data_IF_706721705270
#
_entry.id   IF_706721705270
#
_cell.length_a   1.000
_cell.length_b   1.000
_cell.length_c   1.000
_cell.angle_alpha   90.00
_cell.angle_beta   90.00
_cell.angle_gamma   90.00
#
_symmetry.space_group_name_H-M   'P 1'
#
loop_
_entity.id
_entity.type
_entity.pdbx_description
1 polymer ?
#
# COMPACT_ATOMS: atom_id res chain seq x y z
N UNK A 1 7.98 -1.28 2.13
CA UNK A 1 6.65 -1.74 2.14
C UNK A 1 6.74 -1.93 0.75
N UNK A 2 6.25 -3.02 0.41
CA UNK A 2 5.39 -3.85 -1.03
C UNK A 2 3.91 -4.00 -1.07
N UNK A 3 3.72 -3.59 -2.15
CA UNK A 3 2.21 -4.18 -2.74
C UNK A 3 2.39 -5.47 -3.30
N UNK A 4 1.70 -6.69 -3.33
CA UNK A 4 1.29 -7.86 -3.95
C UNK A 4 0.25 -6.94 -4.95
N UNK A 5 0.65 -7.56 -6.21
CA UNK A 5 0.23 -7.61 -7.48
C UNK A 5 0.32 -9.20 -8.04
N UNK A 6 -1.04 -9.91 -8.07
CA UNK A 6 -1.23 -10.86 -8.16
C UNK A 6 0.08 -12.06 -7.81
N UNK A 7 0.46 -11.89 -7.21
CA UNK A 7 0.82 -12.89 -6.16
C UNK A 7 2.83 -12.28 -6.64
N UNK A 8 3.09 -10.71 -7.17
CA UNK A 8 4.47 -10.88 -7.07
C UNK A 8 4.60 -9.05 -6.71
N UNK A 9 5.79 -9.14 -5.31
CA UNK A 9 5.58 -8.31 -4.28
C UNK A 9 6.26 -7.19 -5.61
N UNK A 10 5.65 -6.18 -5.63
CA UNK A 10 5.90 -4.73 -6.01
C UNK A 10 6.08 -3.74 -4.80
N UNK A 11 7.68 -3.25 -5.16
CA UNK A 11 7.93 -1.83 -4.05
C UNK A 11 6.78 -0.92 -4.32
N UNK A 12 6.21 0.06 -3.62
CA UNK A 12 5.23 1.45 -4.22
C UNK A 12 6.25 2.30 -4.30
N UNK A 13 5.64 3.37 -5.60
CA UNK A 13 6.09 4.13 -6.28
C UNK A 13 6.01 5.14 -5.32
N UNK A 14 6.61 5.84 -4.35
CA UNK A 14 6.30 7.21 -3.57
C UNK A 14 5.95 7.90 -4.29
N UNK A 15 5.13 8.92 -3.91
CA UNK A 15 4.65 10.18 -4.47
C UNK A 15 3.94 11.06 -3.81
N UNK A 16 3.40 12.47 -3.80
CA UNK A 16 2.74 13.01 -3.16
C UNK A 16 1.35 12.52 -2.00
N UNK A 17 1.09 11.26 -2.65
CA UNK A 17 -0.32 10.07 -1.87
C UNK A 17 0.16 9.30 -1.33
N UNK A 18 1.13 8.78 -1.86
CA UNK A 18 2.16 7.25 -1.08
C UNK A 18 3.29 7.42 -0.82
N UNK A 19 3.69 7.40 0.12
CA UNK A 19 4.65 7.60 0.66
C UNK A 19 4.99 6.36 2.34
N UNK A 20 6.47 6.60 2.18
CA UNK A 20 6.80 5.91 3.34
C UNK A 20 7.44 6.84 4.75
N UNK A 21 7.21 6.79 5.85
CA UNK A 21 7.91 7.65 6.57
C UNK A 21 8.28 6.83 8.16
N UNK A 22 9.59 6.58 8.82
CA UNK A 22 9.94 5.98 9.47
C UNK A 22 9.53 4.67 9.77
N UNK A 23 9.21 4.16 8.46
CA UNK A 23 8.89 2.60 8.59
C UNK A 23 6.92 2.30 8.62
N UNK A 24 6.50 3.59 8.40
CA UNK A 24 5.29 3.76 8.32
C UNK A 24 4.61 3.83 6.84
N UNK A 25 3.65 3.12 6.40
CA UNK A 25 2.73 3.75 4.86
C UNK A 25 2.30 4.33 5.68
N UNK A 26 2.38 5.41 4.54
CA UNK A 26 1.36 6.70 4.71
C UNK A 26 0.61 6.31 3.09
N UNK A 27 -0.94 6.49 3.13
CA UNK A 27 -1.80 6.57 1.88
C UNK A 27 -2.64 7.96 1.68
N UNK A 28 -2.45 9.21 1.30
CA UNK A 28 -3.44 9.88 1.15
C UNK A 28 -4.78 9.67 0.18
N UNK A 29 -5.69 10.26 0.58
CA UNK A 29 -6.96 10.50 -0.67
C UNK A 29 -7.27 9.06 -1.06
N UNK A 30 -7.10 7.86 -0.25
CA UNK A 30 -7.43 6.59 -0.37
C UNK A 30 -8.73 5.97 -1.34
N UNK A 31 -8.24 5.11 -2.25
CA UNK A 31 -9.04 4.50 -3.42
C UNK A 31 -9.26 3.33 -3.09
N UNK A 32 -10.17 2.47 -3.96
CA UNK A 32 -10.43 1.39 -3.88
C UNK A 32 -9.51 0.96 -4.50
N UNK A 33 -8.83 1.18 -5.62
CA UNK A 33 -7.43 0.39 -5.98
C UNK A 33 -6.34 0.64 -5.22
N UNK A 34 -6.15 1.15 -4.03
CA UNK A 34 -5.05 1.01 -2.87
C UNK A 34 -5.77 0.05 -1.88
N UNK A 35 -6.54 -0.79 -1.95
CA UNK A 35 -6.82 -1.70 -1.46
C UNK A 35 -6.01 -3.34 -2.07
N UNK A 36 -6.04 -4.22 -1.22
CA UNK A 36 -5.14 -5.31 -1.29
C UNK A 36 -3.76 -5.46 -0.20
N UNK A 37 -3.47 -7.13 -0.27
CA UNK A 37 -1.93 -7.22 0.76
C UNK A 37 -0.80 -6.26 0.41
N UNK A 38 -0.61 -6.10 1.55
CA UNK A 38 1.05 -5.34 2.06
C UNK A 38 2.26 -5.99 2.84
N UNK A 39 3.30 -6.00 2.35
CA UNK A 39 4.16 -6.50 2.91
C UNK A 39 5.34 -5.51 3.20
N UNK A 40 5.42 -5.66 4.95
CA UNK A 40 6.52 -4.57 5.48
C UNK A 40 7.72 -5.60 5.47
N UNK A 41 8.64 -5.26 4.75
CA UNK A 41 10.47 -6.05 4.81
C UNK A 41 11.27 -5.34 5.07
N UNK A 42 11.75 -5.71 6.03
CA UNK A 42 13.07 -5.21 7.00
C UNK A 42 13.80 -6.27 7.05
N UNK A 43 15.17 -5.42 6.11
CA UNK A 43 16.17 -6.35 6.15
C UNK A 43 17.55 -5.95 6.68
N UNK A 44 18.21 -6.28 7.31
CA UNK A 44 19.81 -5.78 7.71
C UNK A 44 20.89 -7.24 7.48
N UNK A 45 22.00 -7.39 7.63
CA UNK A 45 23.50 -7.65 7.10
C UNK A 45 22.74 -9.23 7.70
N UNK A 46 22.57 -9.87 8.72
CA UNK A 46 22.09 -10.89 9.47
C UNK A 46 20.50 -11.82 8.86
N UNK A 47 19.54 -10.84 7.97
CA UNK A 47 18.25 -11.38 7.52
C UNK A 47 17.11 -10.13 7.51
N UNK A 48 16.36 -10.68 6.97
CA UNK A 48 15.10 -10.27 6.67
C UNK A 48 14.06 -10.68 7.91
N UNK A 49 13.31 -9.78 8.17
CA UNK A 49 11.73 -10.11 8.69
C UNK A 49 10.77 -9.21 8.07
N UNK A 50 9.68 -10.16 7.60
CA UNK A 50 8.60 -9.64 7.13
C UNK A 50 7.12 -9.62 7.63
N UNK A 51 6.37 -9.15 7.43
CA UNK A 51 5.18 -8.40 8.68
C UNK A 51 4.06 -8.32 6.79
N UNK A 52 2.83 -9.07 6.78
CA UNK A 52 1.40 -9.03 5.99
C UNK A 52 0.64 -8.31 6.90
N UNK A 53 -0.27 -7.55 6.12
CA UNK A 53 -1.00 -6.78 6.09
C UNK A 53 -2.06 -6.74 4.74
N UNK A 54 -3.20 -6.75 5.31
CA UNK A 54 -4.25 -6.38 4.11
C UNK A 54 -5.04 -5.19 4.65
N UNK A 55 -5.19 -4.31 3.78
CA UNK A 55 -6.04 -2.81 3.69
C UNK A 55 -7.17 -3.34 2.67
N UNK A 56 -8.46 -3.29 3.25
CA UNK A 56 -10.04 -3.27 3.35
C UNK A 56 -10.31 -1.56 2.61
N UNK A 57 -10.50 -1.61 1.89
CA UNK A 57 -11.29 -0.13 1.33
C UNK A 57 -12.61 -0.04 1.65
N UNK A 58 -13.40 0.57 2.41
CA UNK A 58 -14.99 0.29 2.24
C UNK A 58 -15.45 2.08 2.04
N UNK A 59 -16.10 1.94 1.50
CA UNK A 59 -16.54 2.92 0.68
C UNK A 59 -16.62 3.36 -0.68
N UNK A 60 -17.51 4.28 -1.39
CA UNK A 60 -18.01 4.00 -2.60
C UNK A 60 -16.62 4.81 -3.10
N UNK A 61 -16.32 4.77 -4.48
CA UNK A 61 -16.45 5.47 -5.75
C UNK A 61 -17.56 6.29 -6.37
N UNK A 62 -17.88 7.60 -5.48
CA UNK A 62 -18.68 8.43 -6.25
C UNK A 62 -18.30 8.91 -7.30
N UNK A 63 -18.65 8.45 -8.66
CA UNK A 63 -18.48 9.12 -9.36
C UNK A 63 -19.82 10.00 -9.50
N UNK A 64 -19.77 10.73 -9.78
CA UNK A 64 -20.42 12.30 -10.00
C UNK A 64 -20.76 12.14 -11.27
N UNK A 65 -22.02 11.57 -12.15
CA UNK A 65 -22.42 11.92 -12.89
C UNK A 65 -22.69 13.35 -13.10
N UNK A 66 -22.16 14.29 -13.80
CA UNK A 66 -22.52 15.98 -14.10
C UNK A 66 -23.82 15.65 -14.46
N UNK A 67 -24.93 16.29 -14.02
CA UNK A 67 -26.09 16.59 -14.68
C UNK A 67 -25.83 18.20 -15.19
#
# INVERSE_FOLDING_TARGET
WMKDTNGILKSLEENGRIWVNQGTLNIKKVQSSDGGKYQCIVRNSIGERRIESVLIVTGEKINRMQS
#
